data_IF_924060133367
#
_entry.id   IF_924060133367
#
_cell.length_a   1.000
_cell.length_b   1.000
_cell.length_c   1.000
_cell.angle_alpha   90.00
_cell.angle_beta   90.00
_cell.angle_gamma   90.00
#
_symmetry.space_group_name_H-M   'P 1'
#
loop_
_entity.id
_entity.type
_entity.pdbx_description
1 polymer ?
#
# COMPACT_ATOMS: atom_id res chain seq x y z
N UNK A 1 14.45 -23.50 13.15
CA UNK A 1 15.22 -22.29 12.51
C UNK A 1 15.92 -21.54 12.65
N UNK A 2 16.50 -20.79 13.93
CA UNK A 2 17.61 -20.85 14.97
C UNK A 2 18.88 -21.34 15.44
N UNK A 3 17.81 -22.51 15.64
CA UNK A 3 18.68 -24.15 15.93
C UNK A 3 19.49 -24.74 14.55
N UNK A 4 18.66 -24.92 13.37
CA UNK A 4 19.10 -25.05 11.98
C UNK A 4 20.65 -24.17 11.43
N UNK A 5 20.04 -22.60 11.63
CA UNK A 5 21.16 -21.48 11.30
C UNK A 5 22.19 -21.62 12.61
N UNK A 6 22.08 -21.74 13.58
CA UNK A 6 23.28 -21.63 14.88
C UNK A 6 23.78 -22.99 14.88
N UNK A 7 23.15 -23.86 14.55
CA UNK A 7 23.15 -25.63 14.93
C UNK A 7 23.73 -25.71 16.15
N UNK A 8 22.56 -25.62 16.93
CA UNK A 8 22.31 -25.43 18.59
C UNK A 8 21.43 -26.57 18.81
N UNK A 9 21.39 -27.48 19.84
CA UNK A 9 20.17 -28.28 20.12
C UNK A 9 19.74 -27.88 21.22
N UNK A 10 18.15 -27.86 20.68
CA UNK A 10 17.51 -27.41 21.65
C UNK A 10 16.64 -28.52 22.18
N UNK A 11 16.21 -28.29 23.41
CA UNK A 11 15.43 -29.43 23.84
C UNK A 11 14.06 -29.39 24.14
N UNK A 12 13.42 -28.02 23.45
CA UNK A 12 11.98 -27.98 23.15
C UNK A 12 11.76 -28.32 21.54
N UNK A 13 10.76 -28.98 21.37
CA UNK A 13 10.50 -28.98 20.11
C UNK A 13 8.83 -28.46 20.06
N UNK A 14 9.01 -27.13 20.10
CA UNK A 14 8.03 -26.25 19.97
C UNK A 14 7.78 -25.81 18.54
N UNK A 15 6.71 -25.53 18.11
CA UNK A 15 6.86 -25.19 16.64
C UNK A 15 7.29 -23.92 16.02
N UNK A 16 8.29 -24.51 15.01
CA UNK A 16 9.22 -23.55 14.52
C UNK A 16 8.47 -22.40 13.70
N UNK A 17 8.31 -21.39 14.81
CA UNK A 17 7.58 -20.31 14.33
C UNK A 17 8.74 -19.16 13.08
N UNK A 18 8.54 -19.07 11.70
CA UNK A 18 9.42 -17.78 11.10
C UNK A 18 9.11 -16.46 11.49
N UNK A 19 9.84 -15.89 11.97
CA UNK A 19 9.89 -14.18 11.59
C UNK A 19 10.65 -13.94 10.68
N UNK A 20 10.70 -12.25 10.70
CA UNK A 20 11.07 -11.30 9.76
C UNK A 20 12.82 -11.57 10.42
N UNK A 21 13.35 -11.96 11.68
CA UNK A 21 14.55 -12.10 12.01
C UNK A 21 14.96 -13.32 11.73
N UNK A 22 14.47 -14.71 12.04
CA UNK A 22 15.14 -15.75 11.18
C UNK A 22 15.18 -15.88 9.74
N UNK A 23 14.33 -15.20 8.65
CA UNK A 23 14.76 -14.68 7.34
C UNK A 23 16.09 -13.77 7.30
N UNK A 24 16.05 -12.81 8.02
CA UNK A 24 17.06 -11.63 8.03
C UNK A 24 18.32 -12.77 8.59
N UNK A 25 18.57 -13.91 9.21
CA UNK A 25 19.71 -14.63 9.62
C UNK A 25 19.96 -15.68 8.43
N UNK A 26 18.93 -16.26 7.94
CA UNK A 26 18.88 -17.26 6.96
C UNK A 26 19.79 -16.92 5.33
N UNK A 27 19.25 -15.46 5.56
CA UNK A 27 19.93 -14.66 3.92
C UNK A 27 21.28 -14.33 4.48
N UNK A 28 21.36 -13.66 5.61
CA UNK A 28 22.73 -13.70 5.99
C UNK A 28 23.50 -15.04 5.98
N UNK A 29 23.06 -15.87 6.44
CA UNK A 29 24.26 -17.31 6.13
C UNK A 29 24.48 -17.66 4.55
N UNK A 30 23.21 -17.38 3.77
CA UNK A 30 23.58 -17.87 2.50
C UNK A 30 24.45 -16.62 1.55
N UNK A 31 24.48 -15.28 1.97
CA UNK A 31 24.96 -14.47 0.95
C UNK A 31 26.61 -14.45 2.13
N UNK A 32 26.77 -15.09 3.38
CA UNK A 32 28.37 -15.36 3.64
C UNK A 32 29.15 -16.41 3.17
N UNK A 33 27.73 -17.79 3.00
CA UNK A 33 28.68 -19.22 2.94
C UNK A 33 29.18 -18.83 1.16
N UNK A 34 28.36 -18.20 0.63
CA UNK A 34 28.28 -18.14 -1.37
C UNK A 34 29.63 -17.15 -1.34
N UNK A 35 29.99 -15.74 -0.09
CA UNK A 35 30.88 -15.13 -0.54
C UNK A 35 32.17 -15.59 0.29
N UNK A 36 32.10 -16.39 0.95
CA UNK A 36 33.38 -17.65 1.31
C UNK A 36 33.87 -18.52 0.61
N UNK A 37 32.47 -19.10 -0.33
CA UNK A 37 33.15 -20.44 -1.21
C UNK A 37 33.80 -19.80 -2.02
N UNK A 38 33.73 -18.42 -2.66
CA UNK A 38 34.49 -17.55 -3.91
C UNK A 38 35.74 -17.72 -3.42
N UNK A 39 36.27 -17.56 -2.29
CA UNK A 39 37.39 -16.72 -1.65
C UNK A 39 38.76 -18.18 -1.62
N UNK A 40 40.02 -18.05 -1.09
CA UNK A 40 41.22 -18.97 -1.26
C UNK A 40 40.95 -19.13 0.71
N UNK A 41 41.80 -20.11 1.52
CA UNK A 41 42.30 -20.51 2.47
C UNK A 41 42.59 -19.90 3.21
N UNK A 42 43.42 -18.94 2.87
CA UNK A 42 44.54 -17.93 3.18
C UNK A 42 43.53 -16.58 3.78
N UNK A 43 42.76 -16.17 2.79
CA UNK A 43 41.79 -15.29 2.66
C UNK A 43 40.96 -15.93 3.99
N UNK A 44 40.37 -16.73 4.16
CA UNK A 44 39.36 -17.32 5.26
C UNK A 44 39.72 -17.11 6.67
N UNK A 45 41.20 -17.52 6.58
CA UNK A 45 41.47 -17.57 7.82
C UNK A 45 42.03 -16.38 8.33
N UNK A 46 42.38 -15.05 7.83
CA UNK A 46 42.27 -13.75 7.63
C UNK A 46 41.39 -13.04 8.69
N UNK A 47 39.78 -13.35 7.42
CA UNK A 47 38.62 -13.11 7.83
C UNK A 47 38.46 -13.38 9.44
N UNK A 48 38.55 -14.96 9.75
CA UNK A 48 38.40 -15.87 10.69
C UNK A 48 39.15 -14.64 12.21
N UNK A 49 40.90 -14.50 12.22
CA UNK A 49 41.21 -13.87 12.84
C UNK A 49 40.91 -12.61 12.87
N UNK A 50 40.43 -11.92 11.73
CA UNK A 50 39.96 -10.30 12.26
C UNK A 50 38.32 -10.38 13.07
N UNK A 51 37.81 -11.33 13.15
CA UNK A 51 36.37 -11.90 13.77
C UNK A 51 36.66 -12.04 14.90
N UNK A 52 37.92 -13.07 15.42
CA UNK A 52 37.68 -13.67 16.77
C UNK A 52 38.77 -12.53 17.53
N UNK A 53 40.00 -11.94 17.07
CA UNK A 53 41.03 -11.42 17.77
C UNK A 53 40.65 -9.77 17.43
N UNK A 54 39.87 -9.36 16.39
CA UNK A 54 40.37 -7.95 15.77
C UNK A 54 39.28 -7.49 16.23
N UNK A 55 37.58 -8.02 16.68
CA UNK A 55 36.31 -7.33 17.26
C UNK A 55 36.03 -6.33 18.56
N UNK A 56 36.45 -5.44 18.65
CA UNK A 56 36.69 -4.60 19.87
C UNK A 56 35.33 -3.99 20.31
N UNK A 57 34.79 -4.84 21.74
CA UNK A 57 33.59 -4.86 22.27
C UNK A 57 33.25 -3.67 23.28
N UNK A 58 32.40 -2.90 23.12
CA UNK A 58 32.38 -2.16 24.29
C UNK A 58 31.41 -2.24 25.17
N UNK A 59 31.61 -2.55 26.35
CA UNK A 59 30.84 -3.12 27.31
C UNK A 59 30.35 -1.72 28.46
N UNK A 60 28.98 -1.86 28.25
CA UNK A 60 28.52 -0.27 29.03
C UNK A 60 28.02 -1.49 30.34
N UNK A 61 28.08 -1.38 31.75
CA UNK A 61 27.64 -1.51 32.67
C UNK A 61 27.19 -0.62 33.31
N UNK A 62 25.32 -0.40 33.15
CA UNK A 62 24.89 0.41 34.03
C UNK A 62 24.23 0.09 34.97
N UNK A 63 24.49 1.49 35.67
CA UNK A 63 23.96 1.29 37.48
C UNK A 63 22.90 1.14 37.57
N UNK A 64 22.11 0.79 38.70
CA UNK A 64 20.92 0.66 39.15
C UNK A 64 19.85 1.67 39.45
N UNK A 65 20.70 2.80 39.28
CA UNK A 65 19.94 3.86 39.65
C UNK A 65 19.49 4.57 38.11
N UNK A 66 20.21 4.29 37.56
CA UNK A 66 20.20 4.47 35.63
C UNK A 66 18.78 3.21 35.18
N UNK A 67 18.21 4.28 34.14
CA UNK A 67 17.21 3.51 33.92
C UNK A 67 17.61 2.45 32.49
N UNK A 68 17.77 1.54 32.73
CA UNK A 68 18.36 0.77 31.14
C UNK A 68 17.58 1.18 30.16
N UNK A 69 16.49 1.02 30.35
CA UNK A 69 15.79 1.71 29.13
C UNK A 69 15.74 2.64 28.32
N UNK A 70 16.01 3.64 29.14
CA UNK A 70 16.13 5.17 28.73
C UNK A 70 18.24 5.39 27.88
N UNK A 71 18.14 4.72 28.46
CA UNK A 71 19.97 3.67 28.13
C UNK A 71 20.16 2.84 26.79
N UNK A 72 18.82 2.03 26.78
CA UNK A 72 19.03 1.35 25.82
C UNK A 72 18.40 2.43 24.26
N UNK A 73 17.22 3.37 24.68
CA UNK A 73 16.99 4.10 23.67
C UNK A 73 17.84 5.39 23.17
N UNK A 74 18.51 5.54 23.72
CA UNK A 74 19.58 6.70 23.88
C UNK A 74 20.41 6.34 22.89
N UNK A 75 21.39 5.10 23.20
CA UNK A 75 22.48 4.65 23.05
C UNK A 75 22.47 3.35 21.71
N UNK A 76 21.00 3.68 21.35
CA UNK A 76 20.96 2.70 19.69
C UNK A 76 20.97 3.44 18.77
N UNK A 77 22.22 3.52 18.43
CA UNK A 77 22.79 4.52 17.01
C UNK A 77 23.39 3.47 16.31
N UNK A 78 22.75 2.55 15.94
CA UNK A 78 23.99 1.74 14.86
C UNK A 78 23.84 1.60 12.97
N UNK A 79 23.08 3.03 13.38
CA UNK A 79 23.02 3.55 11.87
C UNK A 79 21.65 2.81 10.68
N UNK A 80 20.81 2.52 11.73
CA UNK A 80 19.61 2.72 11.31
C UNK A 80 18.48 2.66 12.14
N UNK A 81 17.61 3.78 12.29
CA UNK A 81 16.77 4.29 13.43
C UNK A 81 16.32 3.09 14.12
N UNK A 82 15.41 3.03 15.17
CA UNK A 82 14.78 2.30 15.69
C UNK A 82 13.43 2.80 15.33
N UNK A 83 12.54 1.36 14.64
CA UNK A 83 11.04 1.53 14.45
C UNK A 83 10.11 2.18 15.53
N UNK A 84 9.27 2.60 15.53
CA UNK A 84 8.22 3.48 16.71
C UNK A 84 7.67 2.33 17.40
N UNK A 85 7.43 0.64 16.77
CA UNK A 85 6.78 -0.30 17.21
C UNK A 85 7.90 -0.74 18.18
N UNK A 86 9.11 -0.79 18.13
CA UNK A 86 10.17 -1.13 18.98
C UNK A 86 10.21 -0.39 20.10
N UNK A 87 10.24 1.12 19.82
CA UNK A 87 9.83 2.08 20.53
C UNK A 87 8.98 1.64 21.93
N UNK A 88 7.68 1.31 21.38
CA UNK A 88 6.35 1.42 21.97
C UNK A 88 6.75 -0.08 22.73
N UNK A 89 7.33 -0.63 22.24
CA UNK A 89 7.52 -2.32 22.85
C UNK A 89 8.50 -1.82 24.15
N UNK A 90 9.45 -1.66 24.25
CA UNK A 90 10.72 -0.78 25.44
C UNK A 90 9.71 -0.21 25.95
N UNK A 91 8.66 0.70 25.83
CA UNK A 91 8.17 1.91 26.45
C UNK A 91 7.36 0.98 27.43
N UNK A 92 6.37 0.04 26.95
CA UNK A 92 5.54 -0.51 27.28
C UNK A 92 6.79 -1.58 29.19
N UNK A 93 7.04 -2.16 28.26
CA UNK A 93 7.97 -3.33 28.99
C UNK A 93 8.10 -2.18 30.25
N UNK A 94 8.95 -1.29 29.96
CA UNK A 94 9.04 -0.04 31.46
C UNK A 94 7.95 0.64 32.36
N UNK A 95 7.15 1.11 31.55
CA UNK A 95 5.87 1.28 32.24
C UNK A 95 4.90 -0.08 33.07
N UNK A 96 5.57 -0.88 32.77
CA UNK A 96 4.72 -2.38 33.45
C UNK A 96 5.57 -2.31 34.72
N UNK A 97 7.00 -2.02 35.04
CA UNK A 97 7.88 -2.23 36.27
C UNK A 97 7.16 -1.09 37.01
N UNK A 98 6.72 0.09 35.99
CA UNK A 98 6.10 1.45 37.43
C UNK A 98 4.65 1.50 37.40
N UNK A 99 4.06 0.52 37.35
CA UNK A 99 2.52 0.42 37.88
C UNK A 99 2.86 -0.13 39.59
N UNK A 100 1.91 0.74 39.50
CA UNK A 100 1.44 -0.02 41.27
C UNK A 100 0.91 -0.93 41.46
N UNK A 101 1.51 -2.25 41.24
CA UNK A 101 0.45 -3.53 41.11
C UNK A 101 1.11 -4.52 41.74
N UNK A 102 0.54 -5.78 42.10
CA UNK A 102 1.76 -6.76 42.77
C UNK A 102 2.63 -7.68 41.53
N UNK A 103 3.74 -8.07 42.03
CA UNK A 103 5.35 -8.51 41.21
C UNK A 103 4.45 -9.29 40.12
N UNK A 104 3.86 -10.49 40.64
CA UNK A 104 3.14 -11.49 39.62
C UNK A 104 2.03 -10.75 38.39
N UNK A 105 1.00 -9.73 38.41
CA UNK A 105 0.84 -9.01 37.46
C UNK A 105 1.75 -8.70 36.46
N UNK A 106 2.91 -7.54 37.17
CA UNK A 106 3.78 -7.11 36.28
C UNK A 106 4.52 -8.07 35.42
N UNK A 107 4.94 -9.12 36.31
CA UNK A 107 5.49 -10.31 35.50
C UNK A 107 4.31 -11.01 34.24
N UNK A 108 3.39 -10.66 34.20
CA UNK A 108 2.46 -11.51 33.92
C UNK A 108 2.54 -10.50 32.57
N UNK A 109 1.93 -9.14 32.77
CA UNK A 109 1.92 -7.88 31.72
C UNK A 109 2.64 -8.02 30.89
N UNK A 110 4.63 -8.51 31.43
CA UNK A 110 5.51 -8.29 30.80
C UNK A 110 5.27 -9.80 29.91
N UNK A 111 5.05 -11.08 30.14
CA UNK A 111 5.19 -11.79 29.33
C UNK A 111 3.83 -11.35 28.05
N UNK A 112 2.85 -11.33 28.70
CA UNK A 112 1.53 -10.37 27.19
C UNK A 112 2.40 -9.62 26.84
N UNK A 113 2.86 -8.63 26.59
CA UNK A 113 3.91 -7.60 25.89
C UNK A 113 4.75 -8.33 24.94
N UNK A 114 5.93 -9.37 25.44
CA UNK A 114 6.54 -10.41 24.81
C UNK A 114 5.67 -11.19 23.69
N UNK A 115 4.60 -12.07 24.34
CA UNK A 115 4.33 -13.03 22.85
C UNK A 115 3.08 -11.88 22.17
N UNK A 116 2.79 -11.26 22.45
CA UNK A 116 1.97 -9.95 21.15
C UNK A 116 2.78 -9.93 20.36
N UNK A 117 4.08 -9.15 20.65
CA UNK A 117 4.80 -8.93 19.76
C UNK A 117 5.56 -10.22 19.03
N UNK A 118 5.81 -11.17 19.30
CA UNK A 118 5.91 -12.25 18.41
C UNK A 118 4.78 -12.35 17.43
N UNK A 119 3.74 -12.50 18.07
CA UNK A 119 2.66 -12.33 16.88
C UNK A 119 2.64 -11.49 15.66
N UNK A 120 2.89 -10.22 16.26
CA UNK A 120 3.21 -8.97 15.33
C UNK A 120 4.23 -9.15 14.23
N UNK A 121 5.31 -9.63 14.86
CA UNK A 121 6.46 -10.06 14.16
C UNK A 121 6.43 -11.20 13.12
N UNK A 122 5.59 -12.19 13.61
CA UNK A 122 5.43 -13.35 13.12
C UNK A 122 4.67 -12.83 11.44
N UNK A 123 3.74 -12.54 11.89
CA UNK A 123 2.51 -11.76 11.09
C UNK A 123 2.82 -10.67 10.17
N UNK A 124 3.58 -9.78 10.70
CA UNK A 124 4.22 -8.99 9.23
C UNK A 124 5.78 -9.34 8.62
N UNK A 125 6.16 -10.78 8.98
CA UNK A 125 7.04 -11.03 8.17
C UNK A 125 6.43 -12.78 7.21
N UNK A 126 5.46 -12.70 7.63
CA UNK A 126 4.96 -14.31 7.20
C UNK A 126 5.18 -14.64 5.59
N UNK A 127 4.48 -13.06 4.74
CA UNK A 127 5.12 -12.85 3.31
C UNK A 127 6.40 -12.50 2.96
N UNK A 128 7.62 -13.72 2.66
CA UNK A 128 8.81 -13.70 2.69
C UNK A 128 8.97 -12.49 1.38
N UNK A 129 8.10 -12.56 0.32
CA UNK A 129 8.50 -12.28 -1.32
C UNK A 129 8.10 -10.29 -0.77
N UNK A 130 6.92 -10.32 0.07
CA UNK A 130 6.80 -9.08 0.34
C UNK A 130 6.34 -8.46 1.71
N UNK A 131 6.94 -8.35 2.79
CA UNK A 131 6.99 -8.26 4.31
C UNK A 131 6.41 -6.84 4.41
N UNK A 132 5.87 -6.92 5.28
CA UNK A 132 4.88 -4.86 5.81
C UNK A 132 5.38 -4.66 6.78
N UNK A 133 5.71 -3.43 6.42
CA UNK A 133 6.04 -2.51 6.82
C UNK A 133 5.31 -1.98 8.23
N UNK A 134 6.21 -1.84 9.55
CA UNK A 134 5.82 -2.13 10.99
C UNK A 134 5.54 -0.46 11.14
N UNK A 135 5.94 0.59 10.61
CA UNK A 135 5.74 1.64 11.32
C UNK A 135 4.20 1.79 10.58
N UNK A 136 3.90 1.60 9.36
CA UNK A 136 2.99 1.59 8.83
C UNK A 136 1.90 1.20 9.51
N UNK A 137 1.72 -0.04 9.77
CA UNK A 137 1.06 -1.11 10.57
C UNK A 137 0.69 -0.27 11.45
N UNK A 138 2.08 -0.11 12.72
CA UNK A 138 1.37 0.92 13.85
C UNK A 138 0.95 2.21 13.87
N UNK A 139 1.08 2.79 12.80
CA UNK A 139 -0.04 4.10 12.12
C UNK A 139 -1.20 3.77 12.36
N UNK A 140 -1.55 2.93 11.53
CA UNK A 140 -2.82 2.63 10.73
C UNK A 140 -3.70 1.89 12.38
N UNK A 141 -3.65 0.88 13.66
CA UNK A 141 -3.62 0.34 14.26
C UNK A 141 -3.85 1.72 15.36
N UNK A 142 -2.44 2.55 15.38
CA UNK A 142 -3.40 4.20 15.91
C UNK A 142 -4.62 4.69 15.78
N UNK A 143 -4.88 4.88 14.90
CA UNK A 143 -5.81 5.56 13.95
C UNK A 143 -7.06 4.66 14.62
N UNK A 144 -7.01 3.36 13.94
CA UNK A 144 -7.94 2.12 14.26
C UNK A 144 -8.69 2.11 16.02
N UNK A 145 -7.30 2.68 17.25
CA UNK A 145 -7.73 2.44 18.73
C UNK A 145 -7.99 3.54 18.97
N UNK A 146 -7.12 4.71 18.61
CA UNK A 146 -7.44 6.21 19.53
C UNK A 146 -8.21 6.56 18.52
N UNK A 147 -8.87 6.50 17.42
CA UNK A 147 -9.54 7.84 16.66
C UNK A 147 -10.62 7.64 16.71
N UNK A 148 -11.69 7.52 17.77
CA UNK A 148 -13.04 7.55 18.80
C UNK A 148 -12.68 8.62 19.33
N UNK A 149 -11.79 8.52 20.33
CA UNK A 149 -11.25 9.71 20.92
C UNK A 149 -10.97 11.01 20.54
N UNK A 150 -10.63 11.31 19.48
CA UNK A 150 -10.59 12.84 18.74
C UNK A 150 -11.57 13.13 18.11
N UNK A 151 -12.42 13.06 18.61
CA UNK A 151 -13.95 13.11 18.00
C UNK A 151 -14.33 14.59 18.68
N UNK A 152 -14.39 16.05 17.90
CA UNK A 152 -14.72 17.43 18.58
C UNK A 152 -16.24 16.84 19.03
N UNK A 153 -16.41 17.28 19.81
CA UNK A 153 -18.21 17.59 20.65
C UNK A 153 -18.79 18.15 19.04
N UNK A 154 -18.39 19.51 18.80
CA UNK A 154 -18.49 20.47 17.70
C UNK A 154 -19.12 20.34 16.11
N UNK A 155 -20.17 20.35 15.29
CA UNK A 155 -20.03 20.21 13.70
C UNK A 155 -18.32 20.60 13.53
N UNK A 156 -17.66 19.91 13.11
CA UNK A 156 -16.59 20.73 12.30
C UNK A 156 -16.58 21.52 11.09
N UNK A 157 -16.30 22.87 11.02
CA UNK A 157 -16.40 23.55 9.60
C UNK A 157 -15.97 23.13 8.98
N UNK A 158 -15.58 23.45 7.26
CA UNK A 158 -14.98 22.78 6.40
C UNK A 158 -13.26 23.24 6.70
N UNK A 159 -13.25 24.17 6.83
CA UNK A 159 -12.26 25.01 7.52
C UNK A 159 -11.36 24.41 8.71
N UNK A 160 -12.57 24.01 9.46
CA UNK A 160 -11.83 23.28 10.47
C UNK A 160 -10.98 22.69 10.13
N UNK A 161 -11.85 21.21 9.41
CA UNK A 161 -11.32 20.25 8.56
C UNK A 161 -10.09 20.41 7.71
N UNK A 162 -10.07 21.55 7.41
CA UNK A 162 -8.25 21.97 6.68
C UNK A 162 -7.58 21.72 7.47
N UNK A 163 -7.53 22.13 9.07
CA UNK A 163 -6.91 22.32 10.12
C UNK A 163 -6.68 20.95 10.27
N UNK A 164 -7.75 20.27 10.72
CA UNK A 164 -7.17 18.83 10.77
C UNK A 164 -6.58 17.58 9.63
N UNK A 165 -6.69 18.20 7.94
CA UNK A 165 -6.16 17.76 7.47
C UNK A 165 -4.70 17.80 6.81
N UNK A 166 -4.70 19.19 7.49
CA UNK A 166 -2.99 20.25 7.41
C UNK A 166 -2.06 19.30 8.39
N UNK A 167 -2.92 18.78 9.41
CA UNK A 167 -2.27 18.27 11.10
C UNK A 167 -2.42 16.59 10.08
N UNK A 168 -2.66 15.98 9.56
CA UNK A 168 -2.89 14.97 8.76
C UNK A 168 -1.78 14.82 8.29
N UNK A 169 -1.38 15.62 7.25
CA UNK A 169 -0.03 15.34 6.91
C UNK A 169 1.43 15.26 7.96
N UNK A 170 0.81 16.15 8.79
CA UNK A 170 1.78 16.17 10.46
C UNK A 170 1.48 14.66 11.22
N UNK A 171 0.68 14.29 10.91
CA UNK A 171 0.40 13.31 11.77
C UNK A 171 1.34 11.63 11.63
N UNK A 172 1.16 11.68 10.45
CA UNK A 172 2.40 10.30 10.17
C UNK A 172 3.72 10.70 10.94
N UNK A 173 4.49 11.97 11.28
CA UNK A 173 5.05 12.41 12.25
C UNK A 173 5.03 12.74 13.57
N UNK A 174 3.92 12.65 13.55
CA UNK A 174 3.16 12.96 14.66
C UNK A 174 2.81 12.05 16.06
N UNK A 175 1.87 10.92 15.15
CA UNK A 175 1.79 9.51 16.34
C UNK A 175 2.79 9.08 16.97
N UNK A 176 3.67 9.28 16.58
CA UNK A 176 5.02 8.70 17.28
C UNK A 176 4.94 8.94 19.08
N UNK A 177 5.02 10.64 18.68
CA UNK A 177 5.17 11.77 19.42
C UNK A 177 3.63 11.32 20.30
N UNK A 178 2.74 11.42 19.81
CA UNK A 178 1.43 11.40 20.99
C UNK A 178 1.40 9.78 21.90
N UNK A 179 2.09 8.72 20.60
CA UNK A 179 2.14 7.36 21.27
C UNK A 179 2.80 7.36 22.39
N UNK A 180 3.80 7.91 21.99
CA UNK A 180 5.50 7.70 23.64
C UNK A 180 5.58 8.94 24.65
N UNK A 181 4.97 10.38 23.87
CA UNK A 181 5.21 11.59 25.20
C UNK A 181 3.85 11.60 25.60
N UNK A 182 2.79 11.41 25.15
CA UNK A 182 1.60 11.68 25.54
C UNK A 182 0.83 10.63 25.96
N UNK A 183 0.18 9.40 25.57
CA UNK A 183 -0.38 8.29 26.00
C UNK A 183 0.61 7.53 26.68
N UNK A 184 1.53 6.65 26.26
CA UNK A 184 2.45 5.50 27.18
C UNK A 184 3.53 6.80 27.94
N UNK A 185 3.37 7.29 28.76
CA UNK A 185 4.34 8.26 30.16
C UNK A 185 3.94 7.75 31.40
N UNK A 186 5.29 7.43 31.80
CA UNK A 186 5.01 7.68 33.56
C UNK A 186 3.95 8.50 33.93
N UNK A 187 3.91 10.01 33.54
CA UNK A 187 3.13 10.78 34.10
C UNK A 187 1.51 9.92 33.93
N UNK A 188 1.17 9.52 33.40
CA UNK A 188 -0.26 8.86 32.61
C UNK A 188 -0.66 7.56 33.88
N UNK A 189 0.63 6.89 34.80
CA UNK A 189 0.58 5.78 36.27
C UNK A 189 0.22 6.70 37.02
N UNK A 190 0.75 8.19 37.61
CA UNK A 190 0.70 8.60 38.94
C UNK A 190 -0.70 9.36 38.75
N UNK A 191 -1.50 9.85 38.44
CA UNK A 191 -2.34 11.02 38.33
C UNK A 191 -3.52 10.11 39.16
N UNK A 192 -3.46 11.41 39.98
CA UNK A 192 -4.97 11.08 41.00
C UNK A 192 -6.07 12.01 40.39
N UNK A 193 -7.31 11.20 40.71
CA UNK A 193 -8.43 11.76 39.55
C UNK A 193 -8.53 13.01 40.03
N UNK A 194 -8.48 14.35 39.64
CA UNK A 194 -8.82 15.52 39.92
C UNK A 194 -9.56 15.99 38.81
N UNK A 195 -9.61 15.55 37.81
CA UNK A 195 -10.05 16.22 36.58
C UNK A 195 -10.59 14.94 35.66
N UNK A 196 -12.08 14.92 35.65
CA UNK A 196 -12.57 13.40 34.52
C UNK A 196 -12.09 12.99 33.22
N UNK A 197 -11.44 13.57 32.57
CA UNK A 197 -11.16 13.85 31.24
C UNK A 197 -9.60 13.43 31.14
N UNK A 198 -8.70 12.61 31.94
CA UNK A 198 -7.31 12.91 31.56
C UNK A 198 -7.10 11.04 31.73
N UNK A 199 -6.56 10.61 30.66
CA UNK A 199 -6.50 8.88 30.36
C UNK A 199 -5.18 8.66 31.78
N UNK A 200 -5.77 7.29 32.36
CA UNK A 200 -5.09 6.56 33.05
C UNK A 200 -4.77 5.36 32.76
N UNK A 201 -3.21 5.03 32.64
CA UNK A 201 -2.78 4.05 32.79
C UNK A 201 -2.93 2.75 33.33
N UNK A 202 -3.68 1.65 33.29
CA UNK A 202 -3.91 0.36 34.42
C UNK A 202 -3.29 -0.31 33.86
N UNK A 203 -2.90 -1.73 34.73
CA UNK A 203 -2.78 -2.88 33.58
C UNK A 203 -3.65 -3.76 33.04
N UNK A 204 -4.64 -3.17 32.99
CA UNK A 204 -5.87 -3.91 32.64
C UNK A 204 -6.38 -2.70 30.86
N UNK A 205 -5.65 -0.95 31.04
CA UNK A 205 -5.40 -1.07 29.86
C UNK A 205 -4.37 -1.35 28.35
N UNK A 206 -3.24 -1.34 29.30
CA UNK A 206 -1.92 -1.72 28.31
C UNK A 206 -2.52 -3.15 27.83
N UNK A 207 -3.39 -4.10 28.87
CA UNK A 207 -3.35 -5.28 28.24
C UNK A 207 -4.51 -5.30 27.12
N UNK A 208 -5.27 -4.77 27.03
CA UNK A 208 -6.14 -4.38 25.86
C UNK A 208 -5.60 -3.62 24.84
N UNK A 209 -4.93 -2.70 25.15
CA UNK A 209 -4.18 -2.43 23.79
C UNK A 209 -3.41 -3.18 23.30
N UNK A 210 -2.58 -4.06 24.04
CA UNK A 210 -1.38 -5.00 23.53
C UNK A 210 -2.17 -6.12 23.07
N UNK A 211 -3.57 -6.69 23.11
CA UNK A 211 -4.70 -7.52 22.88
C UNK A 211 -4.99 -7.03 21.59
N UNK A 212 -5.88 -5.95 21.57
CA UNK A 212 -6.20 -5.05 19.85
C UNK A 212 -5.04 -5.08 18.94
N UNK A 213 -3.60 -4.91 19.28
CA UNK A 213 -2.78 -4.87 18.87
C UNK A 213 -2.31 -6.13 18.01
N UNK A 214 -2.31 -7.22 19.02
CA UNK A 214 -2.32 -8.48 18.44
C UNK A 214 -3.46 -8.97 17.36
N UNK A 215 -4.80 -8.68 17.79
CA UNK A 215 -5.68 -8.62 16.54
C UNK A 215 -5.72 -8.03 15.40
N UNK A 216 -5.34 -6.68 15.71
CA UNK A 216 -5.23 -5.55 14.55
C UNK A 216 -4.03 -6.06 13.60
N UNK A 217 -2.85 -7.02 13.61
CA UNK A 217 -1.74 -7.29 12.92
C UNK A 217 -2.21 -8.52 11.75
N UNK A 218 -2.97 -9.63 12.60
CA UNK A 218 -3.70 -10.43 11.71
C UNK A 218 -4.43 -10.29 10.79
N UNK A 219 -5.60 -9.74 10.93
CA UNK A 219 -6.32 -9.13 10.03
C UNK A 219 -5.97 -8.07 9.10
N UNK A 220 -4.60 -6.79 9.25
CA UNK A 220 -4.14 -6.67 8.68
C UNK A 220 -2.95 -7.69 7.74
N UNK A 221 -2.50 -8.74 8.33
CA UNK A 221 -2.35 -9.47 7.13
C UNK A 221 -2.77 -10.14 6.09
N UNK A 222 -3.79 -10.62 6.55
CA UNK A 222 -5.05 -11.07 6.26
C UNK A 222 -5.69 -9.99 4.40
N UNK A 223 -5.90 -8.86 5.21
CA UNK A 223 -6.08 -8.17 4.47
C UNK A 223 -5.10 -7.27 3.09
N UNK A 224 -3.94 -7.65 3.87
CA UNK A 224 -2.58 -7.33 2.33
C UNK A 224 -2.18 -8.47 1.97
N UNK A 225 -2.51 -9.55 2.16
CA UNK A 225 -2.13 -10.80 2.12
C UNK A 225 -3.04 -11.89 1.54
N UNK A 226 -4.51 -11.67 0.94
CA UNK A 226 -5.52 -11.90 0.41
C UNK A 226 -5.55 -13.50 -0.02
N UNK A 227 -4.67 -13.95 -0.46
CA UNK A 227 -4.31 -14.93 -1.54
C UNK A 227 -3.94 -16.51 0.09
N UNK A 228 -3.72 -15.46 1.03
CA UNK A 228 -2.74 -16.23 2.41
C UNK A 228 -4.01 -16.37 3.44
N UNK A 229 -5.57 -15.95 3.36
CA UNK A 229 -6.57 -15.85 3.62
C UNK A 229 -7.59 -16.80 3.91
N UNK A 230 -8.47 -16.80 4.66
CA UNK A 230 -9.71 -17.28 4.84
C UNK A 230 -10.99 -16.51 4.27
N UNK A 231 -10.76 -15.78 3.27
CA UNK A 231 -11.97 -14.84 2.78
C UNK A 231 -12.03 -15.72 1.61
N UNK A 232 -13.57 -15.02 1.29
CA UNK A 232 -14.18 -15.40 0.02
C UNK A 232 -13.13 -15.09 -1.20
N UNK A 233 -13.52 -15.86 -2.53
CA UNK A 233 -12.73 -15.51 -3.59
C UNK A 233 -12.73 -14.22 -4.04
N UNK A 234 -14.10 -14.04 -3.95
CA UNK A 234 -14.75 -12.66 -4.21
C UNK A 234 -13.84 -11.16 -3.56
N UNK A 235 -13.46 -11.72 -2.14
CA UNK A 235 -12.88 -10.77 -1.29
C UNK A 235 -11.57 -10.84 -1.84
N UNK A 236 -10.82 -11.81 -1.87
CA UNK A 236 -9.55 -12.31 -2.47
C UNK A 236 -9.04 -11.46 -3.72
N UNK A 237 -9.84 -10.91 -4.70
CA UNK A 237 -9.82 -10.57 -5.89
C UNK A 237 -9.60 -9.06 -5.78
N UNK A 238 -10.58 -8.79 -4.98
CA UNK A 238 -11.25 -6.81 -4.72
C UNK A 238 -9.98 -6.35 -3.66
N UNK A 239 -9.58 -7.27 -2.48
CA UNK A 239 -8.43 -6.89 -1.74
C UNK A 239 -7.07 -6.74 -2.78
N UNK A 240 -6.44 -8.21 -3.77
CA UNK A 240 -5.46 -8.05 -4.53
C UNK A 240 -5.32 -6.75 -5.52
N UNK A 241 -7.03 -6.22 -5.60
CA UNK A 241 -6.66 -5.12 -6.66
C UNK A 241 -6.46 -4.14 -6.00
N UNK A 242 -6.92 -3.61 -4.80
CA UNK A 242 -6.77 -2.88 -3.93
C UNK A 242 -5.10 -2.57 -3.81
N UNK A 243 -4.65 -3.73 -3.26
CA UNK A 243 -3.31 -3.69 -2.81
C UNK A 243 -2.58 -3.00 -4.40
N UNK A 244 -3.19 -3.40 -5.09
CA UNK A 244 -1.81 -2.82 -6.18
C UNK A 244 -2.15 -1.44 -6.21
N UNK A 245 -3.48 -0.88 -6.21
CA UNK A 245 -3.63 0.47 -6.01
C UNK A 245 -2.87 1.40 -5.26
N UNK A 246 -3.14 0.83 -4.27
CA UNK A 246 -2.24 1.28 -2.63
C UNK A 246 -0.55 1.33 -2.61
N UNK A 247 -0.31 0.69 -3.01
CA UNK A 247 1.72 0.84 -3.18
C UNK A 247 2.12 2.14 -3.64
N UNK A 248 1.11 3.08 -3.28
CA UNK A 248 2.02 4.66 -2.87
C UNK A 248 1.63 4.89 -1.79
N UNK A 249 2.57 5.92 -0.92
CA UNK A 249 2.18 6.04 0.17
C UNK A 249 1.26 7.06 0.90
N UNK A 250 0.23 7.22 -0.40
CA UNK A 250 -0.49 8.77 0.03
C UNK A 250 -1.63 8.84 0.40
N UNK A 251 -2.55 7.56 0.76
CA UNK A 251 -3.30 7.47 1.58
C UNK A 251 -3.98 6.12 1.86
N UNK A 252 -3.32 5.35 3.38
CA UNK A 252 -3.65 3.91 3.97
C UNK A 252 -5.35 3.93 4.12
N UNK A 253 -5.84 3.33 3.31
CA UNK A 253 -7.73 2.97 3.56
C UNK A 253 -8.11 1.55 4.39
N UNK A 254 -6.62 0.80 4.44
CA UNK A 254 -6.18 -0.45 5.34
C UNK A 254 -7.47 0.06 7.08
N UNK A 255 -7.36 1.33 7.63
CA UNK A 255 -7.93 1.35 8.78
C UNK A 255 -9.55 1.48 8.35
N UNK A 256 -10.11 2.19 7.55
CA UNK A 256 -10.97 1.63 6.86
C UNK A 256 -11.87 0.69 6.54
N UNK A 257 -11.11 -0.29 5.94
CA UNK A 257 -11.27 -1.46 5.57
C UNK A 257 -11.34 -2.45 6.94
N UNK A 258 -10.14 -2.47 7.71
CA UNK A 258 -10.11 -3.14 9.29
C UNK A 258 -11.47 -2.75 9.76
N UNK A 259 -11.81 -1.74 9.77
CA UNK A 259 -13.11 -1.57 10.78
C UNK A 259 -14.58 -2.21 10.03
N UNK A 260 -14.37 -2.10 8.95
CA UNK A 260 -15.86 -2.56 7.88
C UNK A 260 -15.46 -4.49 8.51
N UNK A 261 -14.22 -4.83 8.42
CA UNK A 261 -14.44 -6.32 7.87
C UNK A 261 -14.27 -6.97 9.41
N UNK A 262 -14.29 -5.57 10.76
CA UNK A 262 -14.45 -5.76 12.17
C UNK A 262 -16.00 -6.07 12.83
N UNK A 263 -16.55 -5.25 11.59
CA UNK A 263 -17.87 -4.78 12.03
C UNK A 263 -18.72 -5.77 11.47
N UNK A 264 -18.53 -5.77 9.79
CA UNK A 264 -19.18 -6.56 8.78
C UNK A 264 -18.96 -7.99 8.92
N UNK A 265 -20.28 -8.92 8.81
CA UNK A 265 -19.67 -10.18 8.80
C UNK A 265 -20.50 -10.86 7.30
N UNK A 266 -21.00 -10.11 6.84
CA UNK A 266 -21.76 -10.52 5.29
C UNK A 266 -20.44 -10.13 4.47
N UNK A 267 -20.20 -11.42 3.58
CA UNK A 267 -19.15 -11.32 2.79
C UNK A 267 -19.79 -10.50 1.36
N UNK A 268 -20.99 -10.73 1.44
CA UNK A 268 -21.27 -9.25 -0.01
C UNK A 268 -21.27 -8.38 0.32
N UNK A 269 -21.89 -7.71 1.53
CA UNK A 269 -21.55 -6.05 1.58
C UNK A 269 -20.14 -6.12 1.94
N UNK A 270 -19.39 -6.84 2.21
CA UNK A 270 -17.88 -6.35 2.21
C UNK A 270 -17.45 -6.52 0.82
N UNK A 271 -17.58 -7.16 -0.21
CA UNK A 271 -17.37 -7.14 -1.76
C UNK A 271 -18.06 -5.85 -2.18
N UNK A 272 -18.98 -5.32 -1.84
CA UNK A 272 -19.66 -4.49 -2.73
C UNK A 272 -18.80 -3.24 -1.76
N UNK A 273 -18.59 -3.37 -0.31
CA UNK A 273 -17.79 -1.83 0.09
C UNK A 273 -16.31 -2.11 -0.58
N UNK A 274 -15.31 -3.21 -1.22
CA UNK A 274 -14.04 -2.76 -1.63
C UNK A 274 -14.61 -3.10 -3.09
N UNK A 275 -15.13 -3.20 -3.51
CA UNK A 275 -15.34 -2.32 -5.41
C UNK A 275 -15.68 -1.01 -5.16
N UNK A 276 -16.65 -0.03 -4.58
CA UNK A 276 -16.88 0.64 -4.36
C UNK A 276 -15.69 1.61 -3.68
N UNK A 277 -15.18 1.41 -2.76
CA UNK A 277 -13.53 1.79 -2.45
C UNK A 277 -12.93 1.62 -3.27
N UNK A 278 -12.24 0.85 -4.30
CA UNK A 278 -11.55 0.31 -5.44
C UNK A 278 -12.06 1.44 -6.61
N UNK A 279 -13.02 1.92 -6.67
CA UNK A 279 -13.51 3.16 -8.08
C UNK A 279 -12.90 4.11 -7.50
N UNK A 280 -13.10 4.45 -5.60
CA UNK A 280 -13.05 5.72 -5.67
C UNK A 280 -11.33 5.97 -5.65
N UNK A 281 -10.21 4.83 -4.83
CA UNK A 281 -9.00 5.03 -5.38
C UNK A 281 -9.14 5.07 -6.66
N UNK A 282 -9.45 4.19 -7.73
CA UNK A 282 -8.93 4.74 -8.72
C UNK A 282 -8.60 5.54 -9.44
N UNK A 283 -10.55 6.51 -9.11
CA UNK A 283 -10.47 7.78 -9.42
C UNK A 283 -9.77 9.08 -8.78
N UNK A 284 -9.04 8.21 -7.64
CA UNK A 284 -8.02 9.21 -6.89
C UNK A 284 -6.98 9.09 -7.75
N UNK A 285 -6.38 8.26 -8.14
CA UNK A 285 -4.82 8.76 -8.86
C UNK A 285 -5.42 8.93 -10.47
N UNK A 286 -6.48 8.49 -10.60
CA UNK A 286 -6.30 8.82 -12.65
C UNK A 286 -6.43 10.50 -12.33
N UNK A 287 -7.16 11.63 -11.37
CA UNK A 287 -7.32 12.80 -11.69
C UNK A 287 -6.44 13.76 -10.67
N UNK A 288 -4.96 12.93 -10.52
CA UNK A 288 -4.09 13.32 -9.88
C UNK A 288 -4.40 14.57 -8.62
N UNK A 289 -5.72 14.45 -8.58
CA UNK A 289 -5.94 15.17 -6.96
C UNK A 289 -5.66 14.20 -5.45
N UNK A 290 -4.54 14.86 -5.02
CA UNK A 290 -4.12 14.14 -4.01
C UNK A 290 -5.60 13.57 -3.38
N UNK A 291 -5.51 12.56 -2.34
CA UNK A 291 -6.64 11.50 -2.08
C UNK A 291 -7.50 12.72 -1.15
N UNK A 292 -6.77 13.75 -0.48
CA UNK A 292 -7.16 14.72 0.49
C UNK A 292 -8.49 15.55 -0.05
N UNK A 293 -8.37 16.04 -1.72
CA UNK A 293 -9.54 16.42 -2.45
C UNK A 293 -10.34 16.15 -2.61
N UNK A 294 -10.60 14.64 -2.56
CA UNK A 294 -12.16 13.90 -2.61
C UNK A 294 -13.08 13.78 -1.50
N UNK A 295 -11.90 14.20 -0.18
CA UNK A 295 -12.71 14.21 1.16
C UNK A 295 -13.54 16.04 0.96
N UNK A 296 -13.23 17.09 0.50
CA UNK A 296 -13.39 18.13 -0.10
C UNK A 296 -14.21 18.51 -0.59
N UNK A 297 -15.08 17.51 -1.27
CA UNK A 297 -16.16 17.68 -2.04
C UNK A 297 -17.78 16.62 -1.05
N UNK A 298 -18.62 17.73 -1.01
CA UNK A 298 -19.61 17.17 -0.07
C UNK A 298 -20.08 16.04 -0.71
N UNK A 299 -19.96 15.15 0.51
CA UNK A 299 -19.69 13.49 0.29
C UNK A 299 -21.17 13.25 -1.17
N UNK A 300 -22.28 14.21 -1.04
CA UNK A 300 -23.49 13.76 -2.05
C UNK A 300 -23.12 14.09 -3.68
N UNK A 301 -22.53 15.51 -3.59
CA UNK A 301 -21.91 16.08 -4.91
C UNK A 301 -20.70 15.04 -5.44
N UNK A 302 -20.32 14.36 -4.71
CA UNK A 302 -18.63 13.47 -4.86
C UNK A 302 -19.77 12.16 -5.60
N UNK A 303 -20.42 11.70 -4.71
CA UNK A 303 -21.02 10.25 -4.69
C UNK A 303 -22.14 10.87 -6.05
N UNK A 304 -21.92 12.24 -6.69
CA UNK A 304 -23.18 12.42 -7.90
C UNK A 304 -22.19 12.62 -8.60
N UNK A 305 -20.94 13.29 -8.56
CA UNK A 305 -19.93 13.51 -9.46
C UNK A 305 -19.28 11.95 -10.07
N UNK A 306 -18.89 11.28 -8.85
CA UNK A 306 -18.81 9.86 -9.17
C UNK A 306 -19.30 8.96 -9.88
N UNK A 307 -20.75 9.00 -9.74
CA UNK A 307 -21.61 8.84 -10.42
C UNK A 307 -21.43 9.43 -11.94
N UNK A 308 -21.27 10.34 -12.35
CA UNK A 308 -21.00 10.97 -13.34
C UNK A 308 -19.59 10.58 -14.03
N UNK A 309 -18.62 10.29 -12.91
CA UNK A 309 -17.37 9.92 -13.47
C UNK A 309 -17.28 8.50 -14.07
N UNK A 310 -17.85 7.88 -13.19
CA UNK A 310 -18.19 5.94 -12.87
C UNK A 310 -18.93 6.14 -14.46
N UNK A 311 -19.78 6.81 -14.68
CA UNK A 311 -19.93 7.19 -16.40
C UNK A 311 -19.24 7.11 -17.46
N UNK A 312 -17.96 6.68 -17.16
CA UNK A 312 -17.28 6.76 -18.28
C UNK A 312 -17.29 5.89 -19.09
N UNK A 313 -17.50 5.97 -20.33
CA UNK A 313 -17.82 5.16 -21.84
C UNK A 313 -16.34 5.13 -22.29
N UNK A 314 -16.34 4.11 -22.93
CA UNK A 314 -14.98 3.29 -23.65
C UNK A 314 -15.71 4.09 -24.89
N UNK A 315 -14.88 5.36 -25.22
CA UNK A 315 -14.38 5.76 -26.61
C UNK A 315 -13.67 5.04 -27.34
N UNK A 316 -14.10 4.51 -28.67
CA UNK A 316 -13.78 4.03 -30.01
C UNK A 316 -13.00 5.28 -30.78
N UNK A 317 -12.13 5.73 -30.67
CA UNK A 317 -11.30 6.75 -31.32
C UNK A 317 -11.92 6.81 -32.89
N UNK A 318 -11.43 5.21 -33.13
CA UNK A 318 -12.01 4.76 -34.64
C UNK A 318 -13.08 4.33 -34.14
N UNK A 319 -14.47 5.13 -34.93
CA UNK A 319 -15.56 4.68 -34.44
C UNK A 319 -16.52 2.97 -34.65
N UNK A 320 -16.95 2.62 -33.95
CA UNK A 320 -17.87 1.65 -34.41
C UNK A 320 -18.87 1.45 -35.73
N UNK A 321 -19.27 2.30 -35.71
CA UNK A 321 -19.73 2.89 -37.02
C UNK A 321 -19.28 3.98 -37.87
N UNK A 322 -18.25 3.86 -38.57
CA UNK A 322 -17.45 4.30 -38.55
C UNK A 322 -18.14 4.90 -40.75
N UNK A 323 -19.15 5.87 -40.87
CA UNK A 323 -19.64 6.08 -41.74
C UNK A 323 -18.92 7.46 -42.70
N UNK A 324 -18.18 7.99 -41.82
CA UNK A 324 -17.50 8.96 -41.97
C UNK A 324 -16.42 9.24 -43.38
N UNK A 325 -16.30 9.77 -44.49
CA UNK A 325 -15.58 9.75 -45.31
C UNK A 325 -13.84 9.11 -44.96
N UNK A 326 -14.04 10.24 -43.63
CA UNK A 326 -12.23 10.04 -43.28
C UNK A 326 -12.02 8.45 -42.55
N UNK A 327 -12.83 7.73 -41.86
CA UNK A 327 -12.37 6.68 -42.00
C UNK A 327 -12.70 5.77 -42.58
N UNK A 328 -13.94 5.87 -44.24
CA UNK A 328 -13.85 4.80 -44.71
C UNK A 328 -12.33 4.94 -45.84
N UNK A 329 -11.85 5.75 -46.13
CA UNK A 329 -10.45 6.41 -46.87
C UNK A 329 -9.16 5.67 -46.30
N UNK A 330 -9.41 6.19 -44.81
CA UNK A 330 -8.06 5.49 -44.10
C UNK A 330 -8.10 3.81 -43.60
N UNK A 331 -9.14 3.64 -43.57
CA UNK A 331 -9.22 1.82 -43.33
C UNK A 331 -9.83 1.51 -44.33
N UNK A 332 -9.61 1.69 -46.01
CA UNK A 332 -10.25 1.21 -47.00
C UNK A 332 -9.22 -0.12 -47.26
N UNK A 333 -7.96 -0.85 -46.92
CA UNK A 333 -7.37 -1.52 -47.33
C UNK A 333 -7.45 -2.84 -46.42
N UNK A 334 -8.40 -2.71 -45.44
CA UNK A 334 -8.54 -3.18 -44.56
C UNK A 334 -9.80 -4.37 -44.39
N UNK A 335 -9.93 -5.96 -44.15
CA UNK A 335 -11.09 -6.70 -44.34
C UNK A 335 -11.47 -6.25 -42.89
N UNK A 336 -13.24 -6.63 -43.52
CA UNK A 336 -14.34 -6.27 -42.19
C UNK A 336 -13.82 -6.77 -40.71
N UNK A 337 -13.26 -8.14 -41.02
CA UNK A 337 -12.26 -8.92 -39.69
C UNK A 337 -11.60 -8.24 -39.01
N UNK A 338 -10.11 -7.91 -39.98
CA UNK A 338 -9.09 -6.78 -39.40
C UNK A 338 -9.75 -5.62 -38.89
N UNK A 339 -10.79 -4.74 -39.86
CA UNK A 339 -11.34 -3.41 -39.27
C UNK A 339 -12.12 -3.67 -37.48
N UNK A 340 -12.75 -4.78 -37.56
CA UNK A 340 -13.46 -4.92 -36.28
C UNK A 340 -12.55 -5.36 -35.34
N UNK A 341 -10.76 -5.87 -35.50
CA UNK A 341 -10.24 -6.03 -34.47
C UNK A 341 -9.27 -4.80 -34.13
N UNK A 342 -9.11 -3.57 -35.09
CA UNK A 342 -8.54 -2.60 -34.76
C UNK A 342 -9.52 -1.47 -33.94
N UNK A 343 -10.99 -1.65 -34.44
CA UNK A 343 -11.58 -0.95 -33.66
C UNK A 343 -11.97 -1.64 -32.05
N UNK A 344 -11.60 -2.72 -32.14
CA UNK A 344 -11.63 -3.45 -30.53
C UNK A 344 -10.23 -3.47 -30.09
N UNK A 345 -9.03 -3.01 -30.51
CA UNK A 345 -7.74 -3.07 -29.89
C UNK A 345 -7.83 -1.50 -28.75
N UNK A 346 -6.66 -2.22 -27.88
CA UNK A 346 -6.24 -1.33 -26.64
C UNK A 346 -5.82 -0.12 -27.27
N UNK A 347 -5.12 -0.49 -28.34
CA UNK A 347 -4.81 1.38 -28.79
C UNK A 347 -5.73 2.08 -29.16
N UNK A 348 -7.05 1.88 -29.34
CA UNK A 348 -7.80 2.46 -30.03
C UNK A 348 -9.14 2.81 -29.14
N UNK A 349 -8.97 2.47 -28.07
CA UNK A 349 -9.85 2.39 -26.53
C UNK A 349 -9.51 3.54 -26.06
N UNK A 350 -10.27 4.68 -25.88
CA UNK A 350 -10.11 5.85 -24.51
C UNK A 350 -10.96 5.97 -23.67
N UNK A 351 -10.97 5.85 -22.47
CA UNK A 351 -11.98 6.43 -21.67
C UNK A 351 -12.33 7.91 -21.55
N UNK A 352 -13.44 7.95 -21.43
CA UNK A 352 -14.09 9.26 -21.70
C UNK A 352 -15.30 9.67 -21.09
N UNK A 353 -15.99 10.90 -20.86
CA UNK A 353 -17.25 11.00 -19.74
C UNK A 353 -18.51 11.31 -20.95
N UNK A 354 -19.53 10.76 -20.68
CA UNK A 354 -20.68 10.00 -21.42
C UNK A 354 -20.92 11.32 -22.10
N UNK A 355 -21.07 12.57 -21.76
CA UNK A 355 -21.22 14.11 -22.37
C UNK A 355 -20.84 13.74 -23.62
N UNK A 356 -19.41 13.51 -23.24
CA UNK A 356 -18.24 13.91 -23.94
C UNK A 356 -17.98 12.72 -25.52
N UNK A 357 -18.05 12.07 -25.05
CA UNK A 357 -18.34 10.57 -25.54
C UNK A 357 -19.48 10.74 -27.04
N UNK A 358 -20.10 11.06 -26.45
CA UNK A 358 -21.82 11.67 -27.41
C UNK A 358 -21.56 12.78 -27.88
N UNK A 359 -20.74 13.43 -27.51
CA UNK A 359 -20.46 14.59 -28.31
C UNK A 359 -19.14 14.23 -29.68
N UNK A 360 -18.66 13.80 -29.22
CA UNK A 360 -17.60 12.63 -30.16
C UNK A 360 -18.11 12.15 -31.48
N UNK A 361 -19.25 11.17 -30.99
CA UNK A 361 -19.95 10.74 -31.68
C UNK A 361 -18.70 9.68 -32.80
N UNK A 362 -19.31 9.47 -34.35
CA UNK A 362 -18.81 9.10 -35.11
C UNK A 362 -18.10 9.91 -36.29
N UNK A 363 -17.74 11.36 -35.59
CA UNK A 363 -17.46 12.58 -36.31
C UNK A 363 -15.78 11.36 -37.13
N UNK A 364 -15.07 12.58 -37.89
CA UNK A 364 -13.83 12.40 -38.13
C UNK A 364 -12.87 12.86 -36.84
N UNK A 365 -11.49 12.15 -37.09
CA UNK A 365 -10.35 12.24 -35.70
C UNK A 365 -10.01 13.96 -35.94
N UNK A 366 -10.32 14.00 -36.91
CA UNK A 366 -9.90 15.96 -36.86
C UNK A 366 -10.93 16.41 -36.07
N UNK A 367 -11.91 16.52 -36.11
CA UNK A 367 -13.41 16.88 -35.61
C UNK A 367 -13.38 16.37 -33.99
N UNK A 368 -12.57 15.21 -33.43
CA UNK A 368 -12.69 14.91 -32.19
C UNK A 368 -11.77 14.92 -31.17
N UNK A 369 -10.44 16.06 -32.18
CA UNK A 369 -9.72 16.46 -31.19
C UNK A 369 -9.96 17.97 -30.94
N UNK A 370 -10.27 18.45 -31.91
CA UNK A 370 -10.71 20.23 -30.77
C UNK A 370 -12.11 20.66 -31.62
N UNK A 371 -12.90 20.98 -31.27
CA UNK A 371 -14.11 21.83 -31.95
C UNK A 371 -13.81 23.35 -32.01
N UNK A 372 -13.55 24.03 -33.04
CA UNK A 372 -13.02 25.72 -32.92
C UNK A 372 -14.13 26.54 -32.06
N UNK A 373 -15.64 26.20 -32.55
CA UNK A 373 -16.67 26.52 -31.82
C UNK A 373 -17.05 26.43 -30.16
N UNK A 374 -16.38 25.27 -29.91
CA UNK A 374 -16.46 25.12 -28.45
C UNK A 374 -14.87 24.26 -27.66
N UNK A 375 -15.15 24.52 -26.52
CA UNK A 375 -13.73 23.69 -25.56
C UNK A 375 -14.12 22.32 -25.13
N UNK A 376 -14.42 21.92 -26.51
CA UNK A 376 -15.34 20.08 -26.11
C UNK A 376 -14.12 19.21 -27.49
N UNK A 377 -13.51 18.61 -26.64
CA UNK A 377 -12.37 17.62 -28.08
C UNK A 377 -11.46 17.20 -27.13
N UNK A 378 -10.81 16.22 -27.17
CA UNK A 378 -9.40 15.46 -26.86
C UNK A 378 -8.68 16.41 -26.10
N UNK A 379 -7.99 17.75 -27.06
CA UNK A 379 -7.20 18.64 -26.59
C UNK A 379 -7.21 19.23 -25.33
N UNK A 380 -8.77 19.25 -24.67
CA UNK A 380 -9.12 19.90 -23.30
C UNK A 380 -9.88 18.90 -22.35
N UNK A 381 -9.35 17.32 -22.37
CA UNK A 381 -9.26 16.52 -21.69
C UNK A 381 -8.38 16.53 -20.74
N UNK A 382 -8.42 14.88 -19.80
CA UNK A 382 -7.40 14.10 -19.63
C UNK A 382 -5.52 14.28 -19.88
N UNK A 383 -5.04 13.72 -19.29
CA UNK A 383 -3.42 13.79 -19.72
C UNK A 383 -3.42 12.56 -21.01
N UNK A 384 -4.32 11.66 -21.16
CA UNK A 384 -4.65 10.34 -22.17
C UNK A 384 -5.05 10.91 -23.48
N UNK A 385 -5.77 11.67 -23.16
CA UNK A 385 -6.80 12.68 -24.16
C UNK A 385 -6.15 13.11 -25.00
N UNK A 386 -5.36 14.29 -24.24
CA UNK A 386 -4.08 15.26 -24.71
C UNK A 386 -2.88 14.77 -25.09
N UNK A 387 -2.55 13.27 -25.27
CA UNK A 387 -2.12 12.91 -25.59
C UNK A 387 -2.09 12.06 -27.21
N UNK A 388 -3.79 12.09 -26.96
CA UNK A 388 -4.39 11.52 -28.16
C UNK A 388 -4.15 12.68 -29.45
N UNK A 389 -4.65 13.98 -29.04
CA UNK A 389 -4.78 14.91 -29.13
C UNK A 389 -3.60 15.25 -30.13
N UNK A 390 -2.26 14.96 -29.66
CA UNK A 390 -1.41 14.94 -30.61
C UNK A 390 -1.47 14.61 -31.95
N UNK A 391 -1.57 13.42 -32.31
CA UNK A 391 -1.66 12.28 -33.02
C UNK A 391 -2.09 13.60 -34.55
N UNK A 392 -1.32 13.79 -35.51
CA UNK A 392 -2.25 14.71 -36.60
C UNK A 392 -2.57 13.42 -37.61
N UNK A 393 -2.89 12.14 -37.48
CA UNK A 393 -3.49 11.11 -37.97
C UNK A 393 -4.33 10.39 -36.92
N UNK A 394 -5.30 9.35 -37.08
CA UNK A 394 -5.38 8.33 -36.74
C UNK A 394 -5.78 7.08 -37.47
N UNK A 395 -4.64 6.10 -38.25
CA UNK A 395 -4.45 5.17 -38.78
C UNK A 395 -4.27 3.85 -37.97
N UNK A 396 -4.22 3.11 -38.77
CA UNK A 396 -3.89 1.21 -38.23
C UNK A 396 -2.56 1.15 -37.45
N UNK A 397 -1.43 2.43 -38.27
CA UNK A 397 0.05 2.46 -37.45
C UNK A 397 -0.44 2.82 -35.66
N UNK A 398 -0.58 3.91 -35.87
CA UNK A 398 -1.17 5.33 -34.23
C UNK A 398 -1.78 3.99 -33.39
N UNK A 399 -3.00 3.17 -33.90
CA UNK A 399 -3.65 2.11 -32.85
C UNK A 399 -2.48 0.91 -32.66
N UNK A 400 -1.63 0.37 -33.23
CA UNK A 400 -0.11 -0.73 -32.85
C UNK A 400 0.40 0.20 -31.96
N UNK A 401 1.11 1.58 -32.10
CA UNK A 401 2.16 2.00 -31.70
C UNK A 401 1.89 2.50 -30.38
N UNK A 402 0.39 2.79 -30.25
CA UNK A 402 0.05 3.46 -28.63
C UNK A 402 -0.37 1.64 -28.31
N UNK A 403 -0.67 1.00 -28.33
CA UNK A 403 -1.30 -0.10 -28.10
C UNK A 403 0.24 -0.33 -27.07
N UNK A 404 1.13 -0.55 -28.48
CA UNK A 404 2.46 -1.21 -27.45
C UNK A 404 3.03 -0.38 -26.45
N UNK A 405 2.70 1.15 -26.19
CA UNK A 405 3.00 1.85 -25.18
C UNK A 405 2.00 1.42 -24.33
N UNK A 406 0.83 1.35 -24.37
CA UNK A 406 -0.02 0.85 -23.07
C UNK A 406 0.58 -0.07 -22.25
N UNK A 407 0.94 -1.51 -23.58
CA UNK A 407 1.54 -2.62 -23.07
C UNK A 407 2.68 -2.41 -22.20
N UNK A 408 3.83 -1.68 -22.76
CA UNK A 408 4.78 -1.35 -22.10
C UNK A 408 4.77 -0.55 -20.45
N UNK A 409 3.40 0.43 -20.59
CA UNK A 409 3.26 1.07 -19.27
C UNK A 409 2.79 -0.04 -18.26
N UNK A 410 1.84 -0.86 -18.84
CA UNK A 410 1.00 -1.97 -17.96
C UNK A 410 2.14 -3.02 -17.40
N UNK A 411 3.08 -3.56 -17.86
CA UNK A 411 4.72 -4.38 -17.80
C UNK A 411 5.00 -3.71 -16.65
N UNK A 412 5.74 -2.45 -17.11
CA UNK A 412 6.18 -1.64 -15.81
C UNK A 412 5.67 -1.11 -14.28
N UNK A 413 4.28 -0.65 -14.59
CA UNK A 413 3.07 -0.53 -13.72
C UNK A 413 3.10 -1.63 -12.48
N UNK A 414 3.16 -2.99 -13.22
CA UNK A 414 2.10 -4.01 -12.85
C UNK A 414 3.28 -5.15 -12.52
N UNK A 415 4.78 -4.96 -13.00
CA UNK A 415 5.91 -6.37 -13.07
C UNK A 415 5.26 -7.69 -13.80
N UNK A 416 4.51 -7.51 -14.69
CA UNK A 416 4.12 -8.12 -15.80
C UNK A 416 5.31 -8.52 -17.15
N UNK A 417 5.14 -9.53 -17.66
CA UNK A 417 5.93 -9.67 -19.17
C UNK A 417 5.52 -10.42 -19.75
N UNK A 418 4.81 -9.63 -20.97
CA UNK A 418 4.29 -9.77 -21.67
C UNK A 418 5.16 -10.84 -23.31
N UNK A 419 6.13 -10.22 -23.30
CA UNK A 419 7.51 -10.36 -24.29
C UNK A 419 7.99 -9.47 -24.72
N UNK A 420 8.69 -9.96 -25.77
CA UNK A 420 9.44 -9.06 -26.76
C UNK A 420 8.32 -8.26 -27.98
N UNK A 421 8.60 -7.44 -29.04
CA UNK A 421 7.72 -6.82 -29.42
C UNK A 421 6.84 -7.57 -30.37
N UNK A 422 7.54 -8.85 -31.19
CA UNK A 422 6.79 -9.37 -31.60
C UNK A 422 5.25 -10.30 -30.97
N UNK A 423 5.62 -10.97 -29.42
CA UNK A 423 5.43 -11.25 -28.60
C UNK A 423 3.67 -10.21 -27.81
N UNK A 424 4.21 -8.62 -28.01
CA UNK A 424 3.18 -7.66 -28.23
C UNK A 424 2.59 -7.43 -28.91
N UNK A 425 2.77 -7.20 -30.17
CA UNK A 425 2.10 -7.33 -31.39
C UNK A 425 0.65 -8.28 -31.47
N UNK A 426 1.01 -9.58 -31.41
CA UNK A 426 0.28 -11.35 -31.42
C UNK A 426 -0.77 -10.81 -30.67
N UNK A 427 -0.54 -10.41 -29.13
CA UNK A 427 -0.92 -10.50 -28.05
C UNK A 427 -2.11 -9.09 -28.33
N UNK A 428 -1.55 -8.03 -29.17
CA UNK A 428 -2.72 -7.28 -29.80
C UNK A 428 -3.71 -7.93 -30.83
N UNK A 429 -2.91 -9.09 -31.21
CA UNK A 429 -3.56 -9.36 -32.40
C UNK A 429 -3.42 -8.16 -33.98
N UNK A 430 -2.62 -7.91 -34.13
CA UNK A 430 -2.14 -6.50 -34.99
C UNK A 430 -1.37 -7.09 -35.73
N UNK A 431 -0.70 -8.59 -35.96
CA UNK A 431 0.64 -8.43 -36.59
C UNK A 431 -0.06 -8.38 -38.71
N UNK A 432 -1.37 -8.36 -38.78
CA UNK A 432 -1.52 -7.61 -39.91
C UNK A 432 -1.09 -6.01 -40.46
N UNK A 433 -0.71 -5.66 -39.36
CA UNK A 433 -0.96 -4.34 -39.43
C UNK A 433 0.86 -4.08 -39.97
N UNK A 434 1.47 -4.70 -39.48
CA UNK A 434 3.15 -5.06 -39.65
C UNK A 434 2.99 -4.81 -41.05
N UNK A 435 2.55 -6.22 -41.52
CA UNK A 435 2.72 -6.21 -42.92
C UNK A 435 2.13 -5.40 -43.98
N UNK A 436 0.78 -4.51 -43.76
CA UNK A 436 -0.06 -3.86 -44.32
C UNK A 436 0.87 -2.48 -44.61
N UNK A 437 1.22 -2.17 -43.75
CA UNK A 437 1.52 -0.74 -43.19
C UNK A 437 3.69 -0.89 -43.54
N UNK A 438 3.91 -1.91 -44.08
CA UNK A 438 5.42 -2.06 -44.04
C UNK A 438 6.25 -1.85 -42.87
N UNK A 439 6.00 -1.97 -42.02
CA UNK A 439 6.90 -1.98 -40.83
C UNK A 439 7.83 -2.97 -39.82
N UNK A 440 7.86 -3.82 -40.64
CA UNK A 440 8.80 -4.54 -40.46
C UNK A 440 10.39 -4.36 -40.09
#
# INVERSE_FOLDING_TARGET
MKINIFREDSVTKSQIQETIYTHNLESAKRFFSERLSEISHEEKESIFLKLTQKLLFNLYTISNDIDVFIAFETMNNRGKPLSVLELLKNRLIYLSTKLNVEEYEKISLRNIINESWKTVYHNLGKNKENPLDDDKFLFNHFVLYFGKETKPEYEISPVELFGINIRSYNFRSDYSRVLLEEIFTAKNIAKNNSNNNSLLLTTKFINSYVQDLQQSVELWYKISNPYFSDFSENEKIWLDKLNRVVNNDTVSFAPLIMVFFKKEPNREKRVKFLKTLELLMFFSVLIGLPSYAILRLNGFNTLEKSINLSNRTIEHIYPQKAKDKYWIDTFRSYTPKEKTILKNSLGNLLPLSKAKNSSCSNKAFPDKKCNDINNVGYRYGSYSENEVALYEHWTAKEILERGIKLINFMENRWKISIGDYDAKVEFLGLGFVLKKEGLN
#
